data_IF_843856229894
#
_entry.id   IF_843856229894
#
_cell.length_a   1.000
_cell.length_b   1.000
_cell.length_c   1.000
_cell.angle_alpha   90.00
_cell.angle_beta   90.00
_cell.angle_gamma   90.00
#
_symmetry.space_group_name_H-M   'P 1'
#
loop_
_entity.id
_entity.type
_entity.pdbx_description
1 polymer ?
#
# COMPACT_ATOMS: atom_id res chain seq x y z
N UNK A 1 15.52 -4.58 -13.73
CA UNK A 1 15.46 -3.58 -12.62
C UNK A 1 16.04 -3.60 -11.69
N UNK A 2 17.08 -3.29 -10.92
CA UNK A 2 16.97 -3.25 -9.60
C UNK A 2 17.41 -1.70 -8.67
N UNK A 3 15.97 -1.76 -8.31
CA UNK A 3 15.63 -0.19 -7.38
C UNK A 3 16.54 -0.45 -6.15
N UNK A 4 17.97 0.37 -6.43
CA UNK A 4 18.37 0.21 -5.41
C UNK A 4 17.71 0.83 -3.77
N UNK A 5 17.24 -0.06 -2.87
CA UNK A 5 16.79 0.08 -1.74
C UNK A 5 17.78 0.94 -0.72
N UNK A 6 18.09 1.68 -0.54
CA UNK A 6 19.59 2.65 0.30
C UNK A 6 18.71 3.26 1.45
N UNK A 7 19.03 2.17 2.27
CA UNK A 7 18.38 2.71 3.97
C UNK A 7 17.73 4.23 4.57
N UNK A 8 16.88 4.84 3.68
CA UNK A 8 16.05 5.73 4.39
C UNK A 8 14.09 5.03 3.83
N UNK A 9 14.31 4.20 4.04
CA UNK A 9 13.26 3.04 2.67
C UNK A 9 12.03 2.95 3.30
N UNK A 10 11.55 4.22 3.30
CA UNK A 10 10.04 4.11 3.61
C UNK A 10 9.19 4.73 2.36
N UNK A 11 8.02 3.38 2.19
CA UNK A 11 7.37 3.62 1.15
C UNK A 11 6.05 4.09 1.38
N UNK A 12 5.76 5.22 0.42
CA UNK A 12 4.11 5.89 0.54
C UNK A 12 3.41 4.43 0.58
N UNK A 13 1.96 4.06 0.83
CA UNK A 13 0.92 3.23 0.46
C UNK A 13 -0.01 3.94 0.64
N UNK A 14 -1.24 3.87 -0.52
CA UNK A 14 -2.37 4.64 -0.77
C UNK A 14 -3.54 3.55 -0.80
N UNK A 15 -3.85 2.84 0.41
CA UNK A 15 -5.14 1.70 0.38
C UNK A 15 -6.57 2.45 -0.05
N UNK A 16 -7.34 1.96 -0.97
CA UNK A 16 -8.08 2.27 -1.70
C UNK A 16 -9.23 1.55 -1.33
N UNK A 17 -10.32 1.77 -0.69
CA UNK A 17 -11.46 0.59 -0.76
C UNK A 17 -12.70 1.42 -1.20
N UNK A 18 -13.01 0.57 -2.36
CA UNK A 18 -13.49 0.91 -3.45
C UNK A 18 -15.08 1.06 -3.57
N UNK A 19 -15.71 0.44 -2.13
CA UNK A 19 -16.89 0.37 -1.82
C UNK A 19 -17.50 1.82 -1.44
N UNK A 20 -16.74 2.73 -1.07
CA UNK A 20 -17.07 3.95 -0.40
C UNK A 20 -16.10 4.92 -0.73
N UNK A 21 -15.08 4.54 -1.78
CA UNK A 21 -14.54 5.94 -2.30
C UNK A 21 -13.16 6.26 -1.08
N UNK A 22 -13.24 5.71 -0.12
CA UNK A 22 -12.28 6.21 1.01
C UNK A 22 -11.22 5.35 1.13
N UNK A 23 -10.15 6.87 1.36
CA UNK A 23 -8.59 6.49 1.29
C UNK A 23 -7.65 5.93 2.13
N UNK A 24 -6.52 5.65 2.18
CA UNK A 24 -6.02 5.86 3.78
C UNK A 24 -4.54 5.87 3.09
N UNK A 25 -3.57 6.77 3.73
CA UNK A 25 -2.31 6.44 3.08
C UNK A 25 -1.28 6.77 4.61
N UNK A 26 -0.18 5.64 4.50
CA UNK A 26 0.39 5.10 4.98
C UNK A 26 1.70 4.82 4.67
N UNK A 27 3.08 5.60 5.48
CA UNK A 27 4.20 5.52 4.63
C UNK A 27 4.68 3.79 6.03
N UNK A 28 5.23 3.09 5.07
CA UNK A 28 5.48 2.13 5.38
C UNK A 28 6.98 1.60 5.27
N UNK A 29 8.00 0.97 6.01
CA UNK A 29 9.51 0.63 5.65
C UNK A 29 9.11 -0.67 4.64
N UNK A 30 10.33 -0.94 4.23
CA UNK A 30 10.17 -2.35 3.19
C UNK A 30 9.71 -3.66 4.25
N UNK A 31 10.46 -3.95 4.99
CA UNK A 31 9.43 -4.64 5.83
C UNK A 31 8.22 -5.12 5.58
N UNK A 32 7.54 -3.90 6.01
CA UNK A 32 6.32 -3.86 6.11
C UNK A 32 5.70 -3.75 4.85
N UNK A 33 6.28 -3.33 3.69
CA UNK A 33 5.28 -3.27 2.20
C UNK A 33 5.79 -4.79 1.90
N UNK A 34 6.45 -5.43 1.94
CA UNK A 34 7.41 -6.36 1.47
C UNK A 34 6.03 -7.70 2.34
N UNK A 35 5.53 -7.31 3.82
CA UNK A 35 4.85 -8.66 4.40
C UNK A 35 3.44 -8.34 3.52
N UNK A 36 2.84 -6.71 2.97
CA UNK A 36 2.25 -6.30 2.48
C UNK A 36 1.80 -7.23 1.03
N UNK A 37 3.05 -7.23 0.30
CA UNK A 37 3.05 -7.68 -0.83
C UNK A 37 2.48 -9.45 -1.03
N UNK A 38 2.82 -9.75 0.13
CA UNK A 38 2.34 -11.32 0.40
C UNK A 38 1.24 -11.35 1.45
N UNK A 39 0.38 -10.32 1.45
CA UNK A 39 -0.76 -10.34 2.37
C UNK A 39 -1.94 -10.84 1.27
N UNK A 40 -2.95 -11.84 1.85
CA UNK A 40 -4.34 -11.58 1.41
C UNK A 40 -5.21 -10.91 1.37
N UNK A 41 -5.41 -10.15 2.95
CA UNK A 41 -6.24 -9.55 3.86
C UNK A 41 -5.43 -8.97 4.60
N UNK A 42 -6.00 -7.56 5.11
CA UNK A 42 -5.92 -6.51 6.25
C UNK A 42 -6.72 -5.86 6.96
N UNK A 43 -6.55 -5.73 7.87
CA UNK A 43 -6.95 -4.54 8.74
C UNK A 43 -6.79 -3.59 8.77
N UNK A 44 -7.63 -2.51 8.50
CA UNK A 44 -7.12 -1.22 8.42
C UNK A 44 -7.79 -0.15 9.68
N UNK A 45 -7.87 0.43 10.80
CA UNK A 45 -8.12 1.22 11.39
C UNK A 45 -9.35 1.90 11.30
N UNK A 46 -9.12 2.69 10.23
CA UNK A 46 -9.91 4.07 9.53
C UNK A 46 -11.19 2.81 9.41
N UNK A 47 -11.32 1.71 8.31
CA UNK A 47 -12.49 0.92 7.57
C UNK A 47 -12.87 0.40 8.59
N UNK A 48 -12.69 0.14 9.59
CA UNK A 48 -13.07 -0.90 10.93
C UNK A 48 -12.83 -2.26 10.31
N UNK A 49 -12.55 -2.66 9.34
CA UNK A 49 -12.85 -3.97 8.27
C UNK A 49 -11.87 -4.59 8.35
N UNK A 50 -11.80 -5.94 8.36
CA UNK A 50 -10.92 -6.97 7.40
C UNK A 50 -11.34 -6.97 5.80
N UNK A 51 -10.24 -6.73 4.95
CA UNK A 51 -10.62 -6.55 3.56
C UNK A 51 -9.35 -7.36 2.62
N UNK A 52 -10.47 -7.75 2.20
CA UNK A 52 -9.10 -8.64 1.05
C UNK A 52 -8.47 -7.47 -0.15
N UNK A 53 -7.59 -8.18 -0.45
CA UNK A 53 -6.51 -7.06 -1.39
C UNK A 53 -7.27 -7.84 -2.17
N UNK A 54 -7.32 -6.60 -3.39
CA UNK A 54 -7.70 -6.73 -4.96
C UNK A 54 -6.62 -6.85 -5.69
N UNK A 55 -5.88 -5.85 -5.57
CA UNK A 55 -4.87 -5.50 -6.51
C UNK A 55 -3.80 -4.57 -5.99
N UNK A 56 -2.72 -4.52 -6.17
CA UNK A 56 -1.33 -3.65 -6.28
C UNK A 56 -0.84 -3.33 -7.47
N UNK A 57 -0.35 -2.16 -7.25
CA UNK A 57 -0.38 -0.97 -8.23
C UNK A 57 0.77 -0.51 -7.74
N UNK A 58 1.80 -0.09 -8.53
CA UNK A 58 3.21 0.61 -8.28
C UNK A 58 2.81 2.06 -8.97
N UNK A 59 2.67 3.34 -8.54
CA UNK A 59 2.52 4.55 -8.83
C UNK A 59 3.95 5.44 -8.87
N UNK A 60 3.77 6.20 -9.81
CA UNK A 60 5.22 7.48 -10.23
C UNK A 60 4.21 8.09 -10.47
N UNK A 61 4.31 9.63 -9.52
CA UNK A 61 3.90 10.52 -10.36
C UNK A 61 4.76 11.82 -9.97
N UNK A 62 5.15 12.86 -9.99
CA UNK A 62 6.31 13.92 -10.49
C UNK A 62 7.97 13.77 -8.83
N UNK A 63 7.79 12.45 -9.58
CA UNK A 63 9.45 12.15 -8.54
C UNK A 63 9.06 11.03 -7.28
N UNK A 64 7.36 11.15 -6.99
CA UNK A 64 6.95 10.34 -6.44
C UNK A 64 6.77 8.54 -6.30
N UNK A 65 6.93 7.75 -5.77
CA UNK A 65 6.77 6.41 -5.73
C UNK A 65 5.74 5.63 -4.87
N UNK A 66 4.43 5.59 -5.04
CA UNK A 66 3.69 5.06 -4.37
C UNK A 66 3.54 3.54 -4.23
N UNK A 67 2.73 3.02 -3.55
CA UNK A 67 2.31 1.80 -3.79
C UNK A 67 0.48 1.94 -3.63
N UNK A 68 -0.35 1.25 -4.49
CA UNK A 68 -2.09 1.83 -4.04
C UNK A 68 -2.14 0.21 -4.19
N UNK A 69 -2.86 0.01 -3.23
CA UNK A 69 -3.93 -1.14 -2.50
C UNK A 69 -5.34 -1.02 -2.73
N UNK A 70 -5.87 -1.69 -3.93
CA UNK A 70 -7.06 -1.86 -3.85
C UNK A 70 -7.60 -3.03 -2.89
N UNK A 71 -8.90 -2.24 -2.24
CA UNK A 71 -9.57 -2.86 -1.31
C UNK A 71 -11.22 -3.71 -1.31
N UNK A 72 -11.43 -4.43 -1.19
CA UNK A 72 -12.77 -5.09 -1.41
C UNK A 72 -13.54 -5.27 -0.16
#
# INVERSE_FOLDING_TARGET
>A
MSVAVNQSDSVNVVFVFQKNEETEEVTLNTAQVMALLHAKQIWIEKFSANLKIESTVWSYAGDQVSLQIYLK
#
